data_IF_563170812939
#
_entry.id   IF_563170812939
#
_cell.length_a   1.000
_cell.length_b   1.000
_cell.length_c   1.000
_cell.angle_alpha   90.00
_cell.angle_beta   90.00
_cell.angle_gamma   90.00
#
_symmetry.space_group_name_H-M   'P 1'
#
loop_
_entity.id
_entity.type
_entity.pdbx_description
1 polymer ?
#
# COMPACT_ATOMS: atom_id res chain seq x y z
N UNK A 1 -6.06 12.66 -7.30
CA UNK A 1 -5.49 13.73 -6.62
C UNK A 1 -4.98 14.76 -7.43
N UNK A 2 -5.18 16.24 -8.01
CA UNK A 2 -4.91 17.00 -8.70
C UNK A 2 -3.34 17.95 -9.34
N UNK A 3 -3.00 17.91 -7.79
CA UNK A 3 -2.18 19.09 -6.61
C UNK A 3 -0.63 18.98 -6.81
N UNK A 4 -0.37 17.57 -7.17
CA UNK A 4 1.40 17.43 -6.27
C UNK A 4 1.05 16.73 -5.62
N UNK A 5 0.49 16.56 -4.53
CA UNK A 5 0.20 16.16 -3.23
C UNK A 5 -0.23 14.25 -3.39
N UNK A 6 0.71 13.41 -2.86
CA UNK A 6 0.46 12.31 -3.33
C UNK A 6 1.35 11.46 -4.39
N UNK A 7 0.91 10.26 -4.56
CA UNK A 7 2.25 9.20 -5.40
C UNK A 7 1.38 8.96 -6.70
N UNK A 8 1.87 8.88 -7.73
CA UNK A 8 1.44 7.87 -8.50
C UNK A 8 1.98 6.42 -8.85
N UNK A 9 1.62 5.24 -8.47
CA UNK A 9 1.40 4.11 -8.90
C UNK A 9 2.32 3.35 -9.82
N UNK A 10 2.36 3.97 -11.24
CA UNK A 10 2.75 3.89 -12.03
C UNK A 10 4.19 4.40 -12.30
N UNK A 11 4.52 5.61 -11.40
CA UNK A 11 5.83 6.03 -11.65
C UNK A 11 6.68 5.01 -10.69
N UNK A 12 6.03 4.82 -9.58
CA UNK A 12 6.62 4.27 -8.53
C UNK A 12 7.21 2.77 -8.84
N UNK A 13 6.23 2.06 -9.53
CA UNK A 13 6.61 1.11 -10.13
C UNK A 13 7.39 1.02 -11.52
N UNK A 14 7.59 1.48 -12.01
CA UNK A 14 8.91 1.53 -12.80
C UNK A 14 9.94 2.15 -12.07
N UNK A 15 9.93 3.17 -10.64
CA UNK A 15 11.35 3.30 -10.28
C UNK A 15 11.59 1.95 -9.96
N UNK A 16 10.55 1.05 -9.01
CA UNK A 16 10.92 -0.56 -8.41
C UNK A 16 11.88 -1.26 -9.28
N UNK A 17 11.22 -1.06 -10.87
CA UNK A 17 12.09 -1.93 -11.85
C UNK A 17 13.40 -1.23 -11.72
N UNK A 18 13.44 0.14 -12.15
CA UNK A 18 15.00 0.73 -12.27
C UNK A 18 15.99 0.25 -11.04
N UNK A 19 15.56 0.19 -9.72
CA UNK A 19 16.21 -0.12 -8.73
C UNK A 19 16.15 -2.13 -8.89
N UNK A 20 15.63 -2.46 -9.21
CA UNK A 20 15.74 -4.01 -9.38
C UNK A 20 16.41 -4.38 -10.37
N UNK A 21 16.55 -3.93 -11.38
CA UNK A 21 17.49 -3.97 -12.22
C UNK A 21 18.93 -3.46 -11.84
N UNK A 22 19.09 -2.21 -11.36
CA UNK A 22 20.53 -1.83 -11.01
C UNK A 22 21.14 -2.26 -9.72
N UNK A 23 20.77 -2.60 -8.75
CA UNK A 23 20.89 -3.65 -7.82
C UNK A 23 20.80 -5.01 -7.46
N UNK A 24 21.07 -5.87 -6.63
CA UNK A 24 21.04 -6.82 -5.99
C UNK A 24 19.91 -6.90 -5.28
N UNK A 25 18.89 -7.20 -6.00
CA UNK A 25 17.45 -6.96 -5.54
C UNK A 25 17.13 -8.57 -5.28
N UNK A 26 16.70 -8.96 -3.96
CA UNK A 26 16.08 -10.10 -4.16
C UNK A 26 14.01 -10.15 -4.75
N UNK A 27 13.72 -10.11 -6.23
CA UNK A 27 12.21 -10.29 -6.24
C UNK A 27 11.00 -10.48 -5.21
N UNK A 28 11.35 -12.24 -4.75
CA UNK A 28 10.60 -12.22 -3.81
C UNK A 28 10.48 -11.99 -2.43
N UNK A 29 11.37 -11.08 -2.05
CA UNK A 29 11.64 -10.27 -1.17
C UNK A 29 11.35 -8.59 -0.86
N UNK A 30 10.39 -8.17 -1.46
CA UNK A 30 10.07 -7.19 -2.02
C UNK A 30 8.52 -6.32 -0.68
N UNK A 31 8.69 -5.79 -0.27
CA UNK A 31 8.06 -5.30 0.65
C UNK A 31 7.52 -4.19 0.99
N UNK A 32 6.57 -3.41 0.65
CA UNK A 32 6.47 -2.28 0.78
C UNK A 32 5.60 -1.61 2.21
N UNK A 33 6.16 -0.27 2.79
CA UNK A 33 5.57 0.19 3.63
C UNK A 33 4.99 2.03 3.74
N UNK A 34 4.16 2.20 4.74
CA UNK A 34 3.80 3.83 4.46
C UNK A 34 2.87 4.06 5.55
N UNK A 35 3.08 5.51 6.14
CA UNK A 35 2.29 6.16 7.43
C UNK A 35 1.46 7.51 6.48
N UNK A 36 0.16 7.77 7.22
CA UNK A 36 -0.40 8.63 6.80
C UNK A 36 -0.68 8.55 5.30
N UNK A 37 -0.76 9.65 4.46
CA UNK A 37 -0.62 9.61 3.04
C UNK A 37 0.03 8.00 2.03
N UNK A 38 1.23 7.79 2.97
CA UNK A 38 1.65 6.63 2.95
C UNK A 38 0.81 5.49 2.97
N UNK A 39 0.33 5.53 3.75
CA UNK A 39 -0.51 4.39 3.92
C UNK A 39 -1.45 3.91 2.66
N UNK A 40 -1.80 4.75 1.96
CA UNK A 40 -2.79 5.17 1.03
C UNK A 40 -2.17 4.77 -0.39
N UNK A 41 -1.08 5.09 -0.17
CA UNK A 41 -0.37 5.17 -0.99
C UNK A 41 0.60 3.41 -1.45
N UNK A 42 0.42 2.72 -0.26
CA UNK A 42 0.40 1.51 0.17
C UNK A 42 -0.19 0.49 -0.71
N UNK A 43 -1.71 1.06 -0.55
CA UNK A 43 -2.68 0.26 -0.59
C UNK A 43 -3.11 0.22 -2.59
N UNK A 44 -2.75 1.40 -3.09
CA UNK A 44 -2.90 1.62 -4.13
C UNK A 44 -1.29 1.09 -4.85
N UNK A 45 -0.67 1.52 -4.62
CA UNK A 45 0.60 0.64 -5.10
C UNK A 45 0.44 -0.73 -5.80
N UNK A 46 0.07 -1.58 -4.03
CA UNK A 46 0.01 -2.99 -4.03
C UNK A 46 -1.05 -3.31 -5.24
N UNK A 47 -2.25 -2.82 -5.19
CA UNK A 47 -3.33 -3.00 -5.70
C UNK A 47 -3.37 -3.08 -7.40
N UNK A 48 -2.39 -2.09 -7.71
CA UNK A 48 -2.12 -1.66 -9.21
C UNK A 48 -0.83 -3.06 -9.40
N UNK A 49 0.35 -3.07 -8.72
CA UNK A 49 0.70 -4.40 -9.07
C UNK A 49 0.91 -5.69 -8.04
N UNK A 50 -0.33 -6.40 -8.01
CA UNK A 50 -0.41 -7.55 -7.30
C UNK A 50 0.13 -8.45 -6.87
N UNK A 51 1.22 -8.95 -7.43
CA UNK A 51 2.10 -9.77 -8.06
C UNK A 51 3.61 -9.35 -6.99
N UNK A 52 3.92 -7.91 -7.06
CA UNK A 52 5.20 -7.55 -7.09
C UNK A 52 5.43 -7.54 -5.50
N UNK A 53 4.98 -7.47 -4.81
CA UNK A 53 5.36 -7.33 -3.00
C UNK A 53 4.91 -8.93 -2.40
N UNK A 54 5.91 -9.20 -1.54
CA UNK A 54 5.95 -10.30 -0.71
C UNK A 54 5.13 -10.18 0.53
N UNK A 55 5.59 -9.05 1.44
CA UNK A 55 4.51 -8.47 2.13
C UNK A 55 3.78 -6.92 2.42
N UNK A 56 3.14 -6.23 2.85
CA UNK A 56 2.65 -4.69 2.81
C UNK A 56 2.31 -4.47 4.57
N UNK A 57 3.10 -3.40 4.85
CA UNK A 57 2.62 -2.70 5.94
C UNK A 57 2.28 -1.59 6.10
N UNK A 58 0.85 -0.98 6.87
CA UNK A 58 0.60 -0.13 6.50
C UNK A 58 0.06 0.86 8.01
N UNK A 59 0.09 1.75 7.61
CA UNK A 59 0.15 2.67 9.19
C UNK A 59 -0.89 3.67 8.92
N UNK A 60 -1.70 3.83 9.62
CA UNK A 60 -2.72 5.09 9.71
C UNK A 60 -2.99 5.46 7.82
N UNK A 61 -3.64 4.79 7.19
CA UNK A 61 -4.55 4.81 5.91
C UNK A 61 -5.85 4.39 5.79
N UNK A 62 -6.06 4.63 4.28
CA UNK A 62 -6.82 3.72 3.67
C UNK A 62 -7.06 3.59 2.20
N UNK A 63 -8.23 3.31 1.26
CA UNK A 63 -7.72 3.08 0.01
C UNK A 63 -9.18 2.33 -0.29
N UNK A 64 -8.69 2.05 -1.77
CA UNK A 64 -10.03 1.84 -2.68
C UNK A 64 -10.86 0.27 -2.27
N UNK A 65 -11.46 0.40 -0.88
CA UNK A 65 -11.96 -1.20 -0.64
C UNK A 65 -12.52 -2.24 -1.64
N UNK A 66 -13.24 -1.61 -2.87
CA UNK A 66 -13.57 -2.27 -3.98
C UNK A 66 -12.71 -2.82 -4.73
N UNK A 67 -11.57 -2.54 -4.48
CA UNK A 67 -9.90 -3.13 -5.71
C UNK A 67 -9.27 -4.31 -4.51
N UNK A 68 -9.44 -4.35 -3.33
CA UNK A 68 -8.22 -4.41 -2.47
C UNK A 68 -8.53 -6.47 -2.65
N UNK A 69 -9.39 -6.66 -2.93
CA UNK A 69 -9.29 -8.02 -3.58
C UNK A 69 -8.38 -8.84 -3.98
N UNK A 70 -7.71 -7.81 -4.95
CA UNK A 70 -6.92 -8.32 -6.05
C UNK A 70 -5.26 -8.88 -5.18
N UNK A 71 -5.07 -7.68 -3.88
CA UNK A 71 -4.12 -8.11 -2.94
C UNK A 71 -4.49 -9.72 -1.76
N UNK A 72 -5.51 -9.68 -2.05
CA UNK A 72 -5.58 -10.89 -0.18
C UNK A 72 -4.78 -11.79 -0.47
N UNK A 73 -4.17 -12.04 -0.90
CA UNK A 73 -3.29 -13.39 -1.38
C UNK A 73 -1.83 -13.19 -1.10
N UNK A 74 -1.72 -11.23 -0.62
CA UNK A 74 -0.28 -10.83 -0.07
C UNK A 74 -0.60 -10.78 1.38
N UNK A 75 0.53 -11.13 2.19
CA UNK A 75 0.24 -10.88 3.65
C UNK A 75 0.20 -9.07 3.87
N UNK A 76 -0.02 -9.02 4.97
CA UNK A 76 -0.42 -7.81 5.37
C UNK A 76 -0.93 -7.16 6.60
N UNK A 77 -0.29 -6.10 7.42
CA UNK A 77 -0.13 -5.87 8.73
C UNK A 77 -0.79 -4.48 8.84
N UNK A 78 -1.82 -4.17 9.17
CA UNK A 78 -2.53 -3.32 8.98
C UNK A 78 -2.72 -2.21 10.74
N UNK A 79 -2.06 -1.31 10.57
CA UNK A 79 -1.75 -0.47 12.19
C UNK A 79 -2.55 0.79 11.80
N UNK A 80 -3.53 1.28 12.87
CA UNK A 80 -3.95 2.40 12.93
C UNK A 80 -4.08 2.67 14.38
N UNK A 81 -4.02 3.91 15.12
CA UNK A 81 -4.57 4.80 16.48
C UNK A 81 -6.09 4.74 16.55
N UNK A 82 -7.04 4.44 17.37
CA UNK A 82 -8.29 4.16 17.42
C UNK A 82 -8.37 5.72 17.89
N UNK A 83 -7.68 6.69 18.22
CA UNK A 83 -7.79 7.42 18.82
C UNK A 83 -6.95 9.42 17.33
N UNK A 84 -6.68 8.25 16.18
CA UNK A 84 -6.16 9.45 15.31
C UNK A 84 -7.24 10.17 15.27
N UNK A 85 -7.11 11.86 15.40
CA UNK A 85 -8.01 12.83 15.21
C UNK A 85 -7.54 13.49 13.23
N UNK A 86 -6.73 12.66 12.60
CA UNK A 86 -6.62 13.17 11.17
C UNK A 86 -7.25 12.33 10.14
N UNK A 87 -7.16 11.23 10.26
CA UNK A 87 -7.71 9.99 9.83
C UNK A 87 -8.41 9.09 10.27
N UNK A 88 -9.62 8.74 10.32
CA UNK A 88 -10.44 8.29 11.29
C UNK A 88 -10.28 6.83 10.81
N UNK A 89 -9.97 5.89 12.12
CA UNK A 89 -9.70 4.71 12.21
C UNK A 89 -10.37 3.92 11.51
N UNK A 90 -11.89 4.05 10.97
CA UNK A 90 -12.20 3.58 10.01
C UNK A 90 -12.07 3.31 8.48
N UNK A 91 -10.79 4.15 8.66
CA UNK A 91 -10.55 3.94 6.92
C UNK A 91 -9.92 2.94 6.75
N UNK A 92 -9.24 2.26 8.19
CA UNK A 92 -8.38 1.34 7.86
C UNK A 92 -9.40 -0.20 8.08
N UNK A 93 -10.10 -0.03 8.82
CA UNK A 93 -10.90 -1.03 9.21
C UNK A 93 -11.94 -1.37 8.18
N UNK A 94 -12.41 -0.62 7.27
CA UNK A 94 -13.12 -0.55 6.25
C UNK A 94 -11.71 -1.65 4.88
N UNK A 95 -11.09 -1.17 5.00
CA UNK A 95 -9.90 -1.95 4.15
C UNK A 95 -9.72 -3.68 4.70
N UNK A 96 -9.13 -3.33 5.73
CA UNK A 96 -9.58 -5.22 6.28
C UNK A 96 -10.75 -5.82 6.04
N UNK A 97 -11.79 -5.19 6.48
CA UNK A 97 -13.27 -6.09 6.57
C UNK A 97 -13.49 -6.84 4.96
N UNK A 98 -12.76 -5.59 4.22
CA UNK A 98 -12.98 -6.37 2.48
C UNK A 98 -12.01 -7.03 2.09
N UNK A 99 -10.71 -7.53 2.89
CA UNK A 99 -10.08 -8.49 2.70
C UNK A 99 -10.84 -9.81 2.98
N UNK A 100 -11.94 -10.09 3.53
CA UNK A 100 -12.50 -11.05 4.50
C UNK A 100 -13.63 -11.50 2.78
#
# INVERSE_FOLDING_TARGET
MGNGYGWNAAVLSALLDEIVDRYRVDPDRIHVTGFSVGGYGTWDLAMHSPHRFATLVLICGGGNHLRVSHIKHVPHWVFHGDRDDIIPVQASIQMVNALD
#
